data_IF_653706560932
#
_entry.id   IF_653706560932
#
_cell.length_a   1.000
_cell.length_b   1.000
_cell.length_c   1.000
_cell.angle_alpha   90.00
_cell.angle_beta   90.00
_cell.angle_gamma   90.00
#
_symmetry.space_group_name_H-M   'P 1'
#
loop_
_entity.id
_entity.type
_entity.pdbx_description
1 polymer ?
#
# COMPACT_ATOMS: atom_id res chain seq x y z
N UNK A 1 -22.50 10.73 -18.02
CA UNK A 1 -21.74 10.66 -17.15
C UNK A 1 -20.73 10.64 -17.41
N UNK A 2 -19.68 11.55 -16.99
CA UNK A 2 -17.61 10.96 -17.43
C UNK A 2 -17.61 9.72 -16.54
N UNK A 3 -16.97 8.92 -17.04
CA UNK A 3 -16.64 7.92 -16.48
C UNK A 3 -16.22 8.28 -15.15
N UNK A 4 -16.49 7.23 -13.98
CA UNK A 4 -15.94 6.94 -12.84
C UNK A 4 -14.44 6.49 -12.72
N UNK A 5 -13.24 6.88 -12.75
CA UNK A 5 -12.40 6.86 -12.74
C UNK A 5 -12.12 6.79 -11.37
N UNK A 6 -10.99 5.36 -10.94
CA UNK A 6 -10.41 4.97 -9.41
C UNK A 6 -9.00 4.41 -10.09
N UNK A 7 -8.38 4.92 -8.87
CA UNK A 7 -6.78 4.13 -8.37
C UNK A 7 -6.46 3.53 -7.25
N UNK A 8 -6.31 2.72 -7.39
CA UNK A 8 -5.94 1.69 -6.17
C UNK A 8 -4.44 1.04 -6.36
N UNK A 9 -3.63 2.19 -5.37
CA UNK A 9 -2.21 1.41 -5.34
C UNK A 9 -1.61 1.14 -4.31
N UNK A 10 -1.09 0.36 -3.65
CA UNK A 10 -0.08 0.02 -2.81
C UNK A 10 -0.93 -0.16 -1.35
N UNK A 11 -1.72 -1.27 -1.58
CA UNK A 11 -2.28 -1.87 -0.82
C UNK A 11 -2.25 -3.50 -1.17
N UNK A 12 -2.41 -4.24 0.31
CA UNK A 12 -2.27 -5.40 0.02
C UNK A 12 -4.19 -5.59 0.44
N UNK A 13 -4.79 -6.16 -0.79
CA UNK A 13 -6.01 -6.38 -0.71
C UNK A 13 -6.46 -8.32 -0.27
N UNK A 14 -6.68 -8.39 0.88
CA UNK A 14 -7.24 -10.03 1.09
C UNK A 14 -8.55 -10.18 1.54
N UNK A 15 -8.66 -11.80 1.42
CA UNK A 15 -10.38 -12.53 1.83
C UNK A 15 -11.24 -11.79 1.55
N UNK A 16 -11.50 -10.73 0.75
CA UNK A 16 -12.65 -10.04 0.16
C UNK A 16 -13.01 -10.61 -1.38
N UNK A 17 -13.98 -11.65 -0.89
CA UNK A 17 -14.40 -12.67 -2.12
C UNK A 17 -15.40 -13.43 -1.21
N UNK A 18 -16.45 -14.03 -1.90
CA UNK A 18 -17.36 -14.95 -2.07
C UNK A 18 -16.63 -15.88 -2.83
N UNK A 19 -16.40 -17.49 -1.95
CA UNK A 19 -16.33 -19.04 -2.53
C UNK A 19 -17.27 -19.64 -2.89
N UNK A 20 -17.46 -19.11 -3.98
CA UNK A 20 -18.29 -19.47 -5.11
C UNK A 20 -17.52 -21.10 -6.30
N UNK A 21 -17.83 -22.14 -4.88
CA UNK A 21 -17.68 -23.67 -5.56
C UNK A 21 -18.10 -23.76 -6.79
N UNK A 22 -17.19 -23.39 -7.94
CA UNK A 22 -18.15 -24.14 -9.30
C UNK A 22 -17.68 -22.78 -10.32
N UNK A 23 -17.53 -21.48 -10.13
CA UNK A 23 -17.56 -20.98 -11.47
C UNK A 23 -17.22 -19.16 -11.17
N UNK A 24 -16.09 -18.22 -11.76
CA UNK A 24 -15.55 -17.13 -11.52
C UNK A 24 -16.51 -16.10 -11.91
N UNK A 25 -17.93 -16.10 -11.24
CA UNK A 25 -18.39 -15.01 -10.71
C UNK A 25 -17.85 -13.70 -10.26
N UNK A 26 -18.91 -12.35 -10.49
CA UNK A 26 -18.43 -11.58 -9.85
C UNK A 26 -17.70 -10.97 -8.52
N UNK A 27 -18.19 -11.91 -7.51
CA UNK A 27 -17.85 -12.32 -5.95
C UNK A 27 -16.86 -13.21 -5.70
N UNK A 28 -16.10 -13.99 -6.87
CA UNK A 28 -14.92 -14.67 -6.93
C UNK A 28 -13.77 -13.94 -6.63
N UNK A 29 -14.15 -12.66 -7.08
CA UNK A 29 -12.97 -11.81 -7.49
C UNK A 29 -12.38 -10.64 -6.23
N UNK A 30 -11.10 -10.41 -6.07
CA UNK A 30 -10.74 -9.50 -5.18
C UNK A 30 -11.84 -7.93 -5.36
N UNK A 31 -11.54 -7.97 -6.66
CA UNK A 31 -11.58 -6.45 -7.11
C UNK A 31 -12.69 -6.62 -8.65
N UNK A 32 -13.83 -5.93 -8.29
CA UNK A 32 -14.47 -6.21 -9.94
C UNK A 32 -14.96 -4.45 -9.75
N UNK A 33 -14.80 -3.83 -10.51
CA UNK A 33 -14.59 -3.07 -11.24
C UNK A 33 -15.48 -2.25 -12.98
N UNK A 34 -15.98 -1.35 -13.55
CA UNK A 34 -15.99 -1.67 -14.87
C UNK A 34 -14.61 -0.46 -15.17
N UNK A 35 -14.47 -0.93 -16.51
CA UNK A 35 -13.64 -0.40 -17.03
C UNK A 35 -13.04 1.45 -16.69
N UNK A 36 -11.62 2.00 -16.75
CA UNK A 36 -11.80 2.94 -15.73
C UNK A 36 -11.48 2.82 -14.62
N UNK A 37 -10.73 1.59 -13.87
CA UNK A 37 -10.05 1.41 -12.99
C UNK A 37 -9.08 1.37 -12.97
N UNK A 38 -7.72 1.56 -12.10
CA UNK A 38 -6.48 1.15 -12.33
C UNK A 38 -6.34 0.45 -11.00
N UNK A 39 -5.59 -0.43 -11.16
CA UNK A 39 -5.12 -1.30 -10.00
C UNK A 39 -3.71 -1.72 -10.17
N UNK A 40 -2.72 -1.19 -9.36
CA UNK A 40 -1.36 -1.32 -9.73
C UNK A 40 -0.57 -0.96 -8.71
N UNK A 41 0.52 -2.03 -8.39
CA UNK A 41 1.62 -2.12 -7.22
C UNK A 41 0.86 -2.68 -5.80
N UNK A 42 0.17 -3.55 -6.13
CA UNK A 42 -0.34 -3.79 -4.48
C UNK A 42 -0.34 -5.22 -4.81
N UNK A 43 -0.74 -6.11 -3.38
CA UNK A 43 -0.60 -7.99 -3.24
C UNK A 43 -2.13 -8.18 -3.46
N UNK A 44 -2.26 -9.01 -3.91
CA UNK A 44 -3.30 -9.78 -4.13
C UNK A 44 -3.63 -11.10 -3.55
N UNK A 45 -4.84 -11.40 -2.39
CA UNK A 45 -4.44 -13.10 -1.96
C UNK A 45 -5.57 -13.27 -1.40
N UNK A 46 -6.15 -14.37 -1.83
CA UNK A 46 -7.67 -14.80 -0.99
C UNK A 46 -7.86 -14.96 0.45
N UNK A 47 -6.12 -15.40 0.82
CA UNK A 47 -6.05 -16.11 2.33
C UNK A 47 -6.70 -17.36 2.51
N UNK A 48 -5.94 -18.17 1.78
CA UNK A 48 -6.24 -19.59 1.19
C UNK A 48 -5.25 -20.17 1.51
N UNK A 49 -5.29 -21.61 2.14
CA UNK A 49 -4.45 -22.68 2.26
C UNK A 49 -3.41 -23.34 1.18
N UNK A 50 -4.63 -23.51 0.01
CA UNK A 50 -4.51 -23.69 -1.36
C UNK A 50 -4.00 -22.63 -1.81
N UNK A 51 -2.83 -22.81 -2.77
CA UNK A 51 -2.17 -22.21 -3.83
C UNK A 51 -3.14 -22.68 -5.21
N UNK A 52 -4.14 -21.60 -5.07
CA UNK A 52 -5.38 -21.75 -5.77
C UNK A 52 -5.73 -20.30 -6.97
N UNK A 53 -5.06 -20.08 -7.79
CA UNK A 53 -4.73 -18.77 -8.35
C UNK A 53 -4.00 -17.76 -8.64
N UNK A 54 -2.72 -17.69 -9.50
CA UNK A 54 -2.57 -16.39 -9.76
C UNK A 54 -3.43 -15.82 -11.00
N UNK A 55 -3.25 -14.21 -10.49
CA UNK A 55 -3.54 -13.23 -11.33
C UNK A 55 -4.80 -13.19 -12.11
N UNK A 56 -5.06 -13.41 -13.21
CA UNK A 56 -6.14 -12.96 -14.03
C UNK A 56 -7.75 -13.23 -13.26
N UNK A 57 -8.09 -14.48 -12.39
CA UNK A 57 -9.03 -14.40 -11.79
C UNK A 57 -9.45 -13.17 -10.67
N UNK A 58 -8.27 -13.34 -10.23
CA UNK A 58 -8.57 -12.03 -8.86
C UNK A 58 -9.45 -11.04 -9.06
N UNK A 59 -9.21 -10.22 -10.87
CA UNK A 59 -9.77 -9.16 -10.46
C UNK A 59 -10.82 -9.07 -12.19
N UNK A 60 -11.70 -8.01 -11.92
CA UNK A 60 -12.49 -8.31 -12.91
C UNK A 60 -13.28 -7.11 -13.42
N UNK A 61 -14.15 -7.45 -14.65
CA UNK A 61 -15.41 -6.29 -15.09
C UNK A 61 -14.59 -4.90 -16.30
N UNK A 62 -13.50 -4.95 -16.28
CA UNK A 62 -12.64 -4.17 -17.13
C UNK A 62 -11.06 -3.13 -16.66
N UNK A 63 -11.19 -3.40 -15.00
CA UNK A 63 -10.17 -3.02 -14.51
C UNK A 63 -8.77 -3.19 -15.23
N UNK A 64 -7.74 -2.37 -15.70
CA UNK A 64 -6.92 -2.49 -15.87
C UNK A 64 -5.60 -3.23 -14.75
N UNK A 65 -5.14 -4.08 -14.76
CA UNK A 65 -4.43 -4.59 -13.29
C UNK A 65 -2.69 -4.64 -13.94
N UNK A 66 -2.01 -4.44 -13.72
CA UNK A 66 -0.70 -4.26 -13.96
C UNK A 66 0.11 -3.82 -12.87
N UNK A 67 1.80 -4.58 -12.58
CA UNK A 67 2.67 -4.56 -11.82
C UNK A 67 2.41 -4.68 -10.04
N UNK A 68 0.87 -5.75 -10.29
CA UNK A 68 0.74 -5.87 -8.96
C UNK A 68 1.37 -7.17 -8.31
N UNK A 69 1.62 -7.69 -7.42
CA UNK A 69 2.64 -8.56 -6.86
C UNK A 69 1.88 -9.67 -7.34
N UNK A 70 1.77 -10.79 -7.71
CA UNK A 70 1.55 -11.87 -8.04
C UNK A 70 2.77 -12.78 -8.77
N UNK A 71 2.94 -13.62 -7.46
CA UNK A 71 4.08 -14.86 -7.27
C UNK A 71 3.22 -15.95 -7.05
N UNK A 72 3.12 -17.32 -7.76
CA UNK A 72 2.33 -18.23 -6.62
C UNK A 72 2.47 -18.11 -5.25
N UNK A 73 2.83 -17.16 -5.00
CA UNK A 73 2.56 -17.06 -2.93
C UNK A 73 2.52 -15.40 -2.72
N UNK A 74 1.26 -15.26 -2.93
CA UNK A 74 0.96 -14.22 -3.08
C UNK A 74 0.93 -13.71 -1.02
N UNK A 75 1.36 -14.37 -0.35
CA UNK A 75 1.51 -13.95 0.99
C UNK A 75 1.99 -12.85 1.02
N UNK A 76 1.25 -11.60 1.20
CA UNK A 76 2.04 -10.83 2.52
C UNK A 76 2.86 -11.06 3.70
N UNK A 77 3.32 -11.98 3.97
CA UNK A 77 4.07 -12.55 5.07
C UNK A 77 3.25 -11.38 6.21
N UNK A 78 2.53 -11.26 6.84
CA UNK A 78 2.46 -10.78 8.21
C UNK A 78 3.64 -11.32 8.91
N UNK A 79 3.69 -10.64 9.96
CA UNK A 79 4.81 -11.26 11.41
C UNK A 79 3.68 -11.77 11.99
N UNK A 80 2.57 -11.86 12.85
CA UNK A 80 1.31 -12.45 13.44
C UNK A 80 -0.10 -11.92 12.90
N UNK A 81 -0.24 -12.65 11.62
CA UNK A 81 -1.63 -12.67 11.07
C UNK A 81 -2.91 -13.19 12.08
N UNK A 82 -2.93 -14.48 12.69
CA UNK A 82 -3.61 -14.50 13.58
C UNK A 82 -4.28 -14.04 14.48
N UNK A 83 -2.95 -12.98 15.23
CA UNK A 83 -3.21 -11.86 16.48
C UNK A 83 -4.06 -10.65 15.38
N UNK A 84 -3.84 -10.33 14.02
CA UNK A 84 -4.08 -8.62 13.70
C UNK A 84 -2.77 -8.31 13.82
N UNK A 85 -1.50 -8.96 13.74
CA UNK A 85 -0.30 -7.98 13.58
C UNK A 85 -0.01 -8.28 12.00
N UNK A 86 -0.23 -6.82 11.31
CA UNK A 86 0.05 -6.55 9.80
C UNK A 86 1.18 -6.08 9.35
N UNK A 87 2.32 -5.89 10.15
CA UNK A 87 3.87 -5.81 9.91
C UNK A 87 4.27 -7.01 8.88
N UNK A 88 4.83 -6.37 7.93
CA UNK A 88 5.49 -6.99 6.86
C UNK A 88 7.03 -7.74 7.57
N UNK A 89 6.89 -9.42 7.32
CA UNK A 89 7.91 -10.27 7.54
C UNK A 89 8.75 -9.43 6.47
N UNK A 90 10.33 -9.90 7.47
CA UNK A 90 11.12 -9.23 6.78
C UNK A 90 11.72 -9.93 5.24
N UNK A 91 11.15 -11.20 4.65
CA UNK A 91 11.47 -11.72 3.55
C UNK A 91 9.76 -11.85 2.66
N UNK A 92 8.83 -10.86 2.98
CA UNK A 92 7.81 -10.30 2.71
C UNK A 92 7.98 -9.87 0.76
N UNK A 93 7.30 -10.48 0.12
CA UNK A 93 7.47 -10.14 -1.15
C UNK A 93 6.47 -8.96 -1.27
N UNK A 94 6.16 -8.04 -0.66
CA UNK A 94 5.66 -6.72 -0.35
C UNK A 94 6.59 -5.74 0.05
N UNK A 95 7.90 -6.30 0.75
CA UNK A 95 9.11 -5.23 0.71
C UNK A 95 9.36 -4.68 -0.46
N UNK A 96 9.81 -3.66 -0.62
CA UNK A 96 10.16 -3.01 -2.03
C UNK A 96 9.40 -2.91 -3.40
N UNK A 97 8.34 -3.30 -2.99
CA UNK A 97 7.38 -3.00 -3.92
C UNK A 97 6.60 -2.73 -4.33
N UNK A 98 6.08 -1.22 -3.92
CA UNK A 98 5.01 -0.54 -3.97
C UNK A 98 5.51 0.32 -5.01
N UNK A 99 4.75 1.81 -5.05
CA UNK A 99 4.58 2.63 -6.16
C UNK A 99 6.50 3.08 -6.00
N UNK A 100 6.99 3.14 -7.32
CA UNK A 100 8.29 3.50 -7.75
C UNK A 100 8.65 5.68 -7.23
N UNK A 101 7.68 6.02 -7.47
CA UNK A 101 8.30 7.40 -7.56
C UNK A 101 8.67 8.22 -5.72
N UNK A 102 9.59 8.60 -6.39
CA UNK A 102 10.34 9.07 -5.04
C UNK A 102 9.62 9.85 -4.12
N UNK A 103 8.08 10.18 -3.92
CA UNK A 103 7.69 10.55 -3.00
C UNK A 103 7.13 9.25 -2.21
N UNK A 104 6.90 8.61 -2.41
CA UNK A 104 6.20 7.44 -1.79
C UNK A 104 7.46 6.43 -1.16
N UNK A 105 8.57 6.98 -1.25
CA UNK A 105 9.58 6.12 -0.53
C UNK A 105 9.72 6.27 0.52
N UNK A 106 10.28 4.66 1.45
CA UNK A 106 10.33 4.36 2.46
C UNK A 106 11.17 5.32 3.15
N UNK A 107 11.28 5.52 4.77
CA UNK A 107 11.92 6.31 5.34
C UNK A 107 13.51 6.61 5.22
N UNK A 108 13.55 4.77 4.94
CA UNK A 108 15.15 4.78 4.55
C UNK A 108 15.84 4.96 2.94
N UNK A 109 14.86 5.72 2.19
CA UNK A 109 15.18 5.63 1.09
C UNK A 109 14.92 4.55 0.11
N UNK A 110 14.48 3.50 0.56
CA UNK A 110 13.97 2.70 -0.19
C UNK A 110 12.75 2.41 -1.20
N UNK A 111 12.42 1.89 -1.90
CA UNK A 111 11.16 1.94 -2.67
C UNK A 111 10.11 1.43 -1.66
N UNK A 112 8.94 2.26 -1.16
CA UNK A 112 8.15 2.03 -1.23
C UNK A 112 7.68 0.67 -0.51
N UNK A 113 7.25 -0.28 0.25
CA UNK A 113 6.72 -0.89 0.81
C UNK A 113 5.48 -1.36 0.10
N UNK A 114 4.41 -2.42 0.49
CA UNK A 114 3.25 -2.37 0.06
C UNK A 114 2.06 -2.47 1.43
N UNK A 115 1.53 -1.92 1.39
CA UNK A 115 0.63 -2.10 2.60
C UNK A 115 0.43 -1.23 3.73
N UNK A 116 -0.27 -1.06 5.08
CA UNK A 116 -0.44 -0.39 5.92
C UNK A 116 0.52 0.61 6.94
N UNK A 117 1.93 -0.11 6.33
CA UNK A 117 3.18 0.06 6.93
C UNK A 117 4.36 0.42 6.01
N UNK A 118 4.20 0.53 4.79
CA UNK A 118 4.94 1.29 3.68
C UNK A 118 4.77 2.86 3.73
N UNK A 119 5.93 3.32 3.30
CA UNK A 119 5.80 4.94 2.59
C UNK A 119 6.31 6.19 3.65
N UNK A 120 6.47 6.69 2.81
CA UNK A 120 7.51 8.11 3.41
C UNK A 120 7.20 8.48 4.89
N UNK A 121 5.99 8.78 5.17
CA UNK A 121 5.56 8.59 6.61
C UNK A 121 5.23 7.85 7.49
N UNK A 122 5.46 5.92 7.18
CA UNK A 122 5.18 5.69 8.41
C UNK A 122 6.30 6.00 9.49
N UNK A 123 6.19 5.91 10.55
CA UNK A 123 6.52 5.70 11.53
C UNK A 123 6.11 4.93 12.66
N UNK A 124 7.41 3.68 12.96
CA UNK A 124 6.87 2.41 12.94
C UNK A 124 6.57 2.31 15.00
N UNK A 125 7.54 3.13 15.49
CA UNK A 125 6.82 4.18 16.84
C UNK A 125 5.80 4.88 17.09
N UNK A 126 5.41 5.05 15.50
CA UNK A 126 4.71 6.50 16.13
C UNK A 126 3.47 7.07 16.69
N UNK A 127 3.21 5.44 17.66
CA UNK A 127 1.95 5.60 18.22
C UNK A 127 2.61 5.29 19.60
N UNK A 128 3.69 4.84 19.53
CA UNK A 128 4.28 4.28 21.51
C UNK A 128 5.65 5.24 21.71
N UNK A 129 6.26 5.77 20.82
CA UNK A 129 7.41 6.52 20.89
C UNK A 129 6.84 8.07 21.81
N UNK A 130 7.86 7.88 22.86
CA UNK A 130 7.73 9.68 23.69
C UNK A 130 8.77 10.45 23.02
N UNK A 131 9.20 9.84 22.50
CA UNK A 131 9.65 11.32 21.63
C UNK A 131 8.87 11.84 20.69
N UNK A 132 8.70 13.56 20.61
CA UNK A 132 8.57 14.17 19.99
C UNK A 132 8.17 13.64 17.89
N UNK A 133 7.45 13.55 17.75
CA UNK A 133 7.16 13.21 15.90
C UNK A 133 6.89 14.68 15.72
N UNK A 134 7.41 15.06 14.47
CA UNK A 134 7.21 15.54 13.14
C UNK A 134 5.94 14.81 12.43
N UNK A 135 4.44 15.89 11.91
CA UNK A 135 3.46 15.48 11.14
C UNK A 135 3.64 16.24 10.40
N UNK A 136 4.74 17.61 9.99
CA UNK A 136 4.62 18.66 8.91
C UNK A 136 5.68 19.00 8.97
N UNK A 137 6.12 19.71 7.92
CA UNK A 137 7.18 20.92 7.65
C UNK A 137 6.88 21.44 6.58
N UNK A 138 6.84 22.94 6.51
CA UNK A 138 7.04 23.56 5.63
C UNK A 138 8.04 24.61 5.62
N UNK A 139 8.40 24.76 4.37
CA UNK A 139 9.66 25.99 4.25
C UNK A 139 9.36 27.02 3.02
N UNK A 140 8.72 28.30 3.47
CA UNK A 140 9.21 29.31 2.46
C UNK A 140 9.66 30.25 2.52
N UNK A 141 10.09 31.15 1.31
CA UNK A 141 10.36 30.31 0.41
C UNK A 141 11.48 29.07 0.14
N UNK A 142 11.36 28.30 -0.63
CA UNK A 142 12.31 27.29 -1.34
C UNK A 142 13.59 27.21 -1.35
N UNK A 143 14.04 28.52 -2.04
CA UNK A 143 15.41 28.97 -1.81
C UNK A 143 15.42 30.40 -1.67
N UNK A 144 16.71 30.65 -1.31
CA UNK A 144 17.05 32.26 -0.80
C UNK A 144 18.60 32.46 -1.23
N UNK A 145 18.93 33.84 -1.31
CA UNK A 145 19.68 33.75 -1.23
C UNK A 145 20.68 33.50 -0.25
N UNK A 146 22.45 33.93 -0.11
CA UNK A 146 23.33 33.86 1.02
C UNK A 146 22.75 35.13 1.64
N UNK A 147 22.46 35.18 2.80
CA UNK A 147 22.30 35.83 3.74
C UNK A 147 20.29 35.96 4.29
N UNK A 148 19.72 35.47 3.22
CA UNK A 148 18.42 35.49 3.04
C UNK A 148 17.61 34.66 3.85
N UNK A 149 16.34 35.44 4.19
CA UNK A 149 15.68 34.40 5.53
C UNK A 149 14.11 33.73 4.91
N UNK A 150 14.64 32.48 5.25
CA UNK A 150 13.31 31.48 5.55
C UNK A 150 12.67 30.96 6.35
N UNK A 151 11.29 31.17 6.29
CA UNK A 151 10.46 30.30 7.40
C UNK A 151 9.95 29.28 7.25
N UNK A 152 10.30 28.45 8.42
CA UNK A 152 9.68 27.61 8.58
C UNK A 152 8.72 27.17 9.79
N UNK A 153 7.60 26.33 8.99
CA UNK A 153 6.48 26.37 10.14
C UNK A 153 6.47 24.66 10.21
N UNK A 154 6.55 24.06 11.35
CA UNK A 154 6.00 22.77 11.48
C UNK A 154 5.27 22.56 12.68
N UNK A 155 4.49 20.93 12.57
CA UNK A 155 3.59 20.67 13.38
C UNK A 155 4.37 19.46 14.04
N UNK A 156 4.31 19.17 15.35
CA UNK A 156 4.35 17.71 15.65
C UNK A 156 3.66 17.60 17.14
N UNK A 157 3.77 16.36 17.26
CA UNK A 157 3.09 15.85 18.20
C UNK A 157 4.01 14.86 19.65
N UNK A 158 3.49 14.54 20.39
CA UNK A 158 4.01 13.88 21.65
C UNK A 158 2.87 12.83 21.53
N UNK A 159 3.15 11.45 21.31
CA UNK A 159 2.22 10.71 21.83
C UNK A 159 2.50 11.15 23.66
N UNK A 160 1.14 10.35 24.32
CA UNK A 160 1.30 10.54 25.15
C UNK A 160 1.08 9.20 25.98
#
# INVERSE_FOLDING_TARGET
KSGSHATIIGNVIWGCYVDAHGSVIRGDRLVYADAGTVLRYNVLWKNTSEDRYVNPALVGGGVISTDNVSLIHTHPKFTDLANGDYPLASDSPAINAGPPDAQYKDRDGTRNDIGMYGGHSFIPDGRTTKKPIVLSIDASPIAVPTGGIITIESTGAVPK
#
